data_IF_469683254116
#
_entry.id   IF_469683254116
#
_cell.length_a   1.000
_cell.length_b   1.000
_cell.length_c   1.000
_cell.angle_alpha   90.00
_cell.angle_beta   90.00
_cell.angle_gamma   90.00
#
_symmetry.space_group_name_H-M   'P 1'
#
loop_
_entity.id
_entity.type
_entity.pdbx_description
1 polymer ?
#
# COMPACT_ATOMS: atom_id res chain seq x y z
N UNK A 1 -32.23 68.40 6.55
CA UNK A 1 -32.48 66.33 6.13
C UNK A 1 -31.25 65.91 5.30
N UNK A 2 -30.15 65.26 6.28
CA UNK A 2 -29.73 64.23 6.17
C UNK A 2 -29.88 62.66 5.69
N UNK A 3 -29.81 62.41 4.67
CA UNK A 3 -30.24 60.48 4.06
C UNK A 3 -28.63 60.18 4.57
N UNK A 4 -28.79 59.15 5.55
CA UNK A 4 -27.91 58.22 5.46
C UNK A 4 -28.09 56.88 4.88
N UNK A 5 -27.42 56.98 3.72
CA UNK A 5 -27.37 55.25 2.69
C UNK A 5 -26.78 54.29 3.78
N UNK A 6 -27.28 53.15 4.01
CA UNK A 6 -26.89 52.20 4.66
C UNK A 6 -26.24 51.20 3.76
N UNK A 7 -25.19 50.95 3.60
CA UNK A 7 -24.71 49.86 2.38
C UNK A 7 -24.61 48.88 3.45
N UNK A 8 -25.61 47.40 3.23
CA UNK A 8 -25.56 46.21 3.47
C UNK A 8 -24.86 45.21 2.47
N UNK A 9 -23.13 45.09 3.37
CA UNK A 9 -22.41 44.51 2.38
C UNK A 9 -22.70 42.88 2.82
N UNK A 10 -23.52 42.01 1.49
CA UNK A 10 -23.64 40.31 1.95
C UNK A 10 -22.23 39.18 2.31
N UNK A 11 -21.60 39.53 3.02
CA UNK A 11 -20.19 38.49 2.68
C UNK A 11 -20.90 37.09 1.98
N UNK A 12 -20.59 36.77 0.71
CA UNK A 12 -20.98 35.13 0.57
C UNK A 12 -19.63 34.61 0.61
N UNK A 13 -19.80 33.75 1.92
CA UNK A 13 -19.03 32.85 2.41
C UNK A 13 -18.89 31.58 1.40
N UNK A 14 -18.25 31.48 0.05
CA UNK A 14 -18.24 30.17 -0.65
C UNK A 14 -17.30 29.19 -0.33
N UNK A 15 -18.27 27.97 0.76
CA UNK A 15 -18.15 26.91 0.98
C UNK A 15 -17.46 26.09 -0.38
N UNK A 16 -16.07 26.08 -0.91
CA UNK A 16 -15.30 25.27 -1.63
C UNK A 16 -15.44 24.13 -0.86
N UNK A 17 -15.61 22.98 -1.69
CA UNK A 17 -15.58 21.51 -1.38
C UNK A 17 -14.48 21.49 -1.19
N UNK A 18 -13.16 21.29 -0.37
CA UNK A 18 -12.18 20.56 -0.01
C UNK A 18 -12.44 19.00 -0.90
N UNK A 19 -11.75 18.96 -2.42
CA UNK A 19 -11.24 17.97 -2.80
C UNK A 19 -10.07 17.05 -2.33
N UNK A 20 -10.03 15.99 -0.96
CA UNK A 20 -8.92 15.78 -0.71
C UNK A 20 -8.42 14.56 -1.95
N UNK A 21 -7.57 15.34 -2.78
CA UNK A 21 -6.64 14.82 -3.35
C UNK A 21 -4.99 14.79 -2.85
N UNK A 22 -5.57 13.12 -2.07
CA UNK A 22 -3.96 12.52 -2.05
C UNK A 22 -2.84 12.79 -2.72
N UNK A 23 -1.90 14.29 -2.36
CA UNK A 23 -0.89 14.80 -3.21
C UNK A 23 -0.16 13.45 -3.70
N UNK A 24 0.17 13.26 -4.68
CA UNK A 24 1.22 12.37 -5.06
C UNK A 24 2.52 12.42 -4.71
N UNK A 25 3.19 11.41 -4.86
CA UNK A 25 5.00 11.15 -3.91
C UNK A 25 5.86 11.19 -4.86
N UNK A 26 7.04 11.88 -4.61
CA UNK A 26 8.05 11.64 -5.59
C UNK A 26 8.86 10.53 -5.71
N UNK A 27 8.96 9.71 -4.51
CA UNK A 27 8.95 8.35 -4.22
C UNK A 27 8.74 7.39 -3.66
N UNK A 28 8.53 6.41 -3.61
CA UNK A 28 8.20 5.26 -2.81
C UNK A 28 9.34 4.74 -2.20
N UNK A 29 9.26 4.20 -1.24
CA UNK A 29 10.69 3.39 -0.16
C UNK A 29 11.19 2.72 -1.04
N UNK A 30 12.88 2.40 -1.19
CA UNK A 30 13.47 1.87 -2.20
C UNK A 30 13.32 0.02 -1.48
N UNK A 31 13.38 -0.45 -2.30
CA UNK A 31 13.35 -2.33 -2.33
C UNK A 31 14.54 -2.66 -1.12
N UNK A 32 15.43 -1.49 -1.26
CA UNK A 32 16.91 -2.01 -0.46
C UNK A 32 16.11 -1.43 1.50
N UNK A 33 15.21 -1.04 1.43
CA UNK A 33 15.01 -0.62 2.77
C UNK A 33 14.22 -2.23 3.08
N UNK A 34 13.59 -3.38 2.57
CA UNK A 34 12.67 -4.70 2.74
C UNK A 34 14.03 -5.29 3.69
N UNK A 35 13.76 -5.74 4.89
CA UNK A 35 14.56 -6.60 6.18
C UNK A 35 14.21 -7.90 5.25
N UNK A 36 15.29 -8.80 4.80
CA UNK A 36 15.23 -9.54 4.06
C UNK A 36 16.65 -10.62 3.90
N UNK A 37 16.28 -11.94 4.45
CA UNK A 37 17.25 -12.52 5.07
C UNK A 37 17.55 -13.50 3.74
N UNK A 38 17.59 -13.40 2.50
CA UNK A 38 18.28 -13.79 1.49
C UNK A 38 17.52 -14.69 0.49
N UNK A 39 17.86 -14.90 -0.50
CA UNK A 39 16.97 -15.79 -1.62
C UNK A 39 17.20 -17.23 -0.89
N UNK A 40 15.93 -17.51 -0.59
CA UNK A 40 15.72 -19.39 -0.94
C UNK A 40 15.71 -20.17 -1.61
N UNK A 41 16.14 -20.76 -1.56
CA UNK A 41 16.31 -21.85 -2.56
C UNK A 41 15.06 -22.66 -3.79
N UNK A 42 14.49 -21.81 -4.64
CA UNK A 42 13.09 -21.87 -5.24
C UNK A 42 11.58 -21.11 -4.63
N UNK A 43 12.65 -19.63 -4.29
CA UNK A 43 11.41 -18.84 -4.25
C UNK A 43 10.85 -18.20 -5.47
N UNK A 44 10.16 -17.40 -5.05
CA UNK A 44 9.16 -16.58 -6.01
C UNK A 44 9.84 -15.82 -6.05
N UNK A 45 10.52 -15.09 -7.35
CA UNK A 45 11.81 -13.92 -7.28
C UNK A 45 10.56 -13.24 -8.16
N UNK A 46 10.92 -11.70 -7.58
CA UNK A 46 9.86 -10.54 -8.40
C UNK A 46 10.99 -9.57 -8.21
N UNK A 47 11.00 -8.75 -8.74
CA UNK A 47 11.49 -7.11 -9.48
C UNK A 47 11.09 -6.05 -8.34
N UNK A 48 12.55 -5.32 -8.22
CA UNK A 48 11.87 -4.17 -7.61
C UNK A 48 11.17 -3.18 -8.58
N UNK A 49 10.12 -2.73 -7.93
CA UNK A 49 9.26 -1.86 -8.51
C UNK A 49 10.23 -0.56 -9.30
N UNK A 50 11.19 -0.18 -8.31
CA UNK A 50 11.58 1.22 -8.99
C UNK A 50 13.43 0.58 -8.59
N UNK A 51 14.23 0.96 -9.88
CA UNK A 51 15.31 0.74 -10.29
C UNK A 51 15.31 -1.07 -10.74
N UNK A 52 17.02 -0.96 -10.61
CA UNK A 52 17.14 -2.58 -10.79
C UNK A 52 17.11 -3.17 -9.50
N UNK A 53 16.69 -4.11 -9.32
CA UNK A 53 16.99 -5.54 -8.04
C UNK A 53 15.68 -6.24 -7.98
N UNK A 54 15.69 -7.40 -7.46
CA UNK A 54 15.19 -8.68 -7.11
C UNK A 54 15.31 -9.28 -6.07
N UNK A 55 14.58 -9.75 -5.86
CA UNK A 55 14.11 -10.76 -4.14
C UNK A 55 12.81 -11.93 -4.07
N UNK A 56 12.99 -12.87 -3.17
CA UNK A 56 12.22 -13.70 -3.23
C UNK A 56 11.16 -13.53 -2.35
N UNK A 57 10.12 -13.43 -2.43
CA UNK A 57 8.94 -12.99 -1.73
C UNK A 57 9.14 -13.56 -0.41
N UNK A 58 9.92 -15.02 -0.08
CA UNK A 58 9.72 -16.23 0.81
C UNK A 58 10.91 -15.64 1.54
N UNK A 59 12.22 -14.83 1.15
CA UNK A 59 13.02 -14.27 1.90
C UNK A 59 12.78 -13.32 2.84
N UNK A 60 11.50 -12.57 2.73
CA UNK A 60 11.45 -11.53 3.48
C UNK A 60 10.96 -11.73 4.86
N UNK A 61 11.57 -10.78 5.33
CA UNK A 61 11.46 -11.23 7.28
C UNK A 61 10.24 -10.68 7.35
N UNK A 62 9.71 -10.91 8.35
CA UNK A 62 8.68 -10.05 9.44
C UNK A 62 8.92 -9.65 10.74
N UNK A 63 8.31 -8.78 11.11
CA UNK A 63 6.71 -8.70 11.00
C UNK A 63 5.96 -8.44 9.71
N UNK A 64 6.08 -8.66 8.75
CA UNK A 64 4.90 -8.07 7.74
C UNK A 64 3.73 -8.55 6.89
N UNK A 65 3.59 -6.90 6.51
CA UNK A 65 2.07 -7.12 5.55
C UNK A 65 2.35 -6.91 4.36
N UNK A 66 2.08 -7.61 3.47
CA UNK A 66 2.51 -8.08 1.90
C UNK A 66 1.48 -8.13 1.06
N UNK A 67 0.60 -6.74 0.18
CA UNK A 67 -0.48 -6.83 -0.45
C UNK A 67 0.18 -7.19 -1.94
N UNK A 68 -0.30 -7.68 -2.54
CA UNK A 68 -0.94 -7.61 -4.42
C UNK A 68 -1.82 -6.95 -4.37
N UNK A 69 -1.53 -5.80 -5.55
CA UNK A 69 -2.86 -5.01 -6.27
C UNK A 69 -2.43 -5.04 -8.03
N UNK A 70 -3.00 -4.20 -8.32
CA UNK A 70 -2.60 -4.04 -9.97
C UNK A 70 -3.73 -2.67 -10.03
N UNK A 71 -2.90 -1.90 -10.86
CA UNK A 71 -3.55 -0.33 -11.08
C UNK A 71 -5.41 -0.18 -11.58
N UNK A 72 -5.87 -1.12 -12.47
CA UNK A 72 -6.76 -1.61 -12.67
C UNK A 72 -7.88 -2.34 -11.72
N UNK A 73 -7.52 -2.25 -10.77
CA UNK A 73 -8.00 -3.07 -9.64
C UNK A 73 -8.48 -1.96 -8.45
N UNK A 74 -10.24 -2.13 -9.07
CA UNK A 74 -10.86 -1.46 -8.32
C UNK A 74 -10.97 -1.72 -6.47
N UNK A 75 -10.70 -2.69 -6.07
CA UNK A 75 -10.92 -3.04 -4.80
C UNK A 75 -9.87 -2.89 -4.14
N UNK A 76 -8.80 -3.03 -4.84
CA UNK A 76 -7.28 -2.92 -4.77
C UNK A 76 -7.19 -1.22 -4.54
N UNK A 77 -8.19 -0.27 -5.32
CA UNK A 77 -7.91 1.49 -5.25
C UNK A 77 -8.78 1.69 -3.84
N UNK A 78 -10.04 0.59 -3.50
CA UNK A 78 -10.51 1.13 -2.01
C UNK A 78 -9.98 0.68 -0.92
N UNK A 79 -8.70 -0.30 -0.84
CA UNK A 79 -8.09 -0.43 0.32
C UNK A 79 -6.63 0.18 0.24
N UNK A 80 -6.27 0.70 -0.10
CA UNK A 80 -5.09 1.57 -0.65
C UNK A 80 -4.45 2.78 0.42
N UNK A 81 -5.92 3.36 0.80
CA UNK A 81 -5.43 4.69 2.17
C UNK A 81 -5.26 3.42 3.04
N UNK A 82 -6.05 2.80 3.63
CA UNK A 82 -5.47 2.23 4.58
C UNK A 82 -3.98 1.12 5.01
N UNK A 83 -3.72 0.95 3.76
CA UNK A 83 -1.90 0.59 3.28
C UNK A 83 -1.45 1.22 3.83
N UNK A 84 -1.31 2.98 3.47
CA UNK A 84 -0.77 4.23 3.29
C UNK A 84 -0.55 4.15 4.64
N UNK A 85 -1.99 4.40 5.29
CA UNK A 85 -2.07 4.99 7.03
C UNK A 85 -1.51 3.88 7.64
N UNK A 86 -1.10 2.51 7.41
CA UNK A 86 -0.49 1.41 7.85
C UNK A 86 1.01 1.77 7.86
N UNK A 87 1.48 1.69 6.67
CA UNK A 87 2.57 2.15 6.36
C UNK A 87 3.44 3.27 7.42
N UNK A 88 2.55 4.30 7.44
CA UNK A 88 2.62 5.69 8.38
C UNK A 88 2.60 5.18 9.81
N UNK A 89 1.89 4.67 10.65
CA UNK A 89 1.32 4.89 11.73
C UNK A 89 2.45 2.93 12.23
N UNK A 90 2.78 2.18 12.04
CA UNK A 90 3.37 0.95 12.15
C UNK A 90 4.74 1.58 12.42
N UNK A 91 5.25 2.26 11.51
CA UNK A 91 7.01 2.63 11.75
C UNK A 91 7.92 1.70 11.23
N UNK A 92 8.57 1.51 12.49
CA UNK A 92 9.71 0.41 12.02
C UNK A 92 8.68 -0.84 12.96
N UNK A 93 7.15 -0.82 13.53
CA UNK A 93 7.50 -2.24 14.47
C UNK A 93 6.81 -3.63 13.21
N UNK A 94 6.38 -3.07 11.85
CA UNK A 94 6.28 -3.77 10.76
C UNK A 94 6.26 -3.30 9.37
N UNK A 95 6.70 -4.50 8.20
CA UNK A 95 6.93 -3.67 6.96
C UNK A 95 5.76 -3.80 6.48
N UNK A 96 5.81 -3.10 5.45
CA UNK A 96 4.16 -3.02 4.70
C UNK A 96 4.97 -3.12 3.14
N UNK A 97 4.44 -3.68 2.52
CA UNK A 97 5.20 -4.06 0.76
C UNK A 97 4.11 -4.43 0.72
N UNK A 98 4.02 -3.76 -1.28
CA UNK A 98 3.35 -3.99 -2.25
C UNK A 98 3.81 -4.78 -3.43
N UNK A 99 3.09 -5.39 -3.98
CA UNK A 99 3.29 -6.28 -4.90
C UNK A 99 2.20 -6.11 -6.01
N UNK A 100 3.27 -5.16 -7.04
CA UNK A 100 2.33 -4.90 -8.68
C UNK A 100 2.38 -6.24 -9.32
N UNK A 101 1.32 -6.75 -9.76
CA UNK A 101 0.84 -8.20 -10.47
C UNK A 101 -0.19 -7.75 -11.77
N UNK A 102 -0.05 -8.36 -12.55
CA UNK A 102 -0.70 -8.41 -14.04
C UNK A 102 -0.93 -6.96 -14.48
N UNK A 103 0.25 -6.43 -14.34
CA UNK A 103 0.29 -4.97 -15.13
C UNK A 103 0.51 -5.14 -16.61
N UNK A 104 0.12 -4.23 -17.33
CA UNK A 104 0.78 -4.25 -18.91
C UNK A 104 2.21 -4.11 -18.78
N UNK A 105 2.79 -3.16 -17.92
CA UNK A 105 4.06 -2.79 -17.78
C UNK A 105 4.75 -2.49 -16.36
N UNK A 106 5.85 -2.57 -16.22
CA UNK A 106 6.38 -2.17 -14.69
C UNK A 106 5.83 -0.27 -14.72
N UNK A 107 6.44 0.09 -15.60
CA UNK A 107 6.14 1.51 -15.49
C UNK A 107 4.42 2.20 -15.70
N UNK A 108 3.60 1.23 -15.72
CA UNK A 108 2.19 1.51 -15.20
C UNK A 108 1.99 1.62 -14.21
N UNK A 109 2.73 0.67 -13.05
CA UNK A 109 2.39 0.65 -11.70
C UNK A 109 3.00 1.11 -11.19
N UNK A 110 4.49 1.41 -11.72
CA UNK A 110 4.95 2.57 -10.76
C UNK A 110 4.63 4.01 -11.13
N UNK A 111 4.35 4.86 -12.28
CA UNK A 111 3.39 6.20 -12.44
C UNK A 111 1.79 5.70 -11.38
N UNK A 112 1.30 4.58 -11.33
CA UNK A 112 0.28 4.53 -10.43
C UNK A 112 0.37 4.70 -9.07
N UNK A 113 1.44 3.90 -8.13
CA UNK A 113 2.24 4.27 -6.94
C UNK A 113 2.28 5.78 -6.14
N UNK A 114 3.36 5.79 -7.51
CA UNK A 114 3.70 7.55 -7.18
C UNK A 114 2.41 8.70 -7.35
N UNK A 115 1.53 8.75 -8.06
CA UNK A 115 0.30 9.27 -8.01
C UNK A 115 -0.67 9.29 -7.00
N UNK A 116 -0.64 7.77 -6.70
CA UNK A 116 -1.45 7.24 -5.31
C UNK A 116 -1.00 7.50 -4.12
N UNK A 117 0.18 8.02 -3.84
CA UNK A 117 1.14 8.20 -3.03
C UNK A 117 1.25 6.93 -1.95
N UNK A 118 1.99 6.06 -2.96
CA UNK A 118 2.16 4.72 -1.84
C UNK A 118 3.20 4.05 -1.28
N UNK A 119 3.34 5.14 -0.66
CA UNK A 119 5.15 5.20 0.03
C UNK A 119 5.69 4.11 0.16
N UNK A 120 5.44 3.15 0.95
CA UNK A 120 5.86 1.83 1.27
C UNK A 120 6.69 1.41 -0.17
N UNK A 121 7.73 0.16 0.42
CA UNK A 121 8.19 -0.57 -0.69
C UNK A 121 7.47 -1.05 -1.75
N UNK A 122 7.69 -1.24 -3.03
CA UNK A 122 6.70 -1.77 -4.19
C UNK A 122 7.85 -2.48 -4.76
N UNK A 123 7.17 -4.02 -5.32
CA UNK A 123 7.60 -5.10 -5.86
C UNK A 123 7.01 -5.24 -7.30
N UNK A 124 7.15 -5.49 -8.42
CA UNK A 124 6.80 -5.76 -9.26
C UNK A 124 7.02 -7.38 -9.83
N UNK A 125 5.91 -7.89 -10.83
CA UNK A 125 5.41 -9.33 -10.77
C UNK A 125 5.50 -9.19 -12.09
N UNK A 126 6.26 -9.77 -13.18
CA UNK A 126 6.66 -9.38 -14.64
C UNK A 126 5.51 -10.14 -15.34
N UNK A 127 5.05 -11.80 -15.00
CA UNK A 127 4.86 -12.25 -15.62
C UNK A 127 3.87 -13.71 -14.55
N UNK A 128 3.39 -13.19 -13.88
CA UNK A 128 2.13 -13.84 -12.73
C UNK A 128 2.68 -14.97 -11.89
N UNK A 129 4.53 -15.02 -11.99
CA UNK A 129 5.20 -15.96 -10.86
C UNK A 129 4.18 -16.27 -9.31
N UNK A 130 3.93 -14.61 -9.21
CA UNK A 130 3.31 -14.77 -7.62
C UNK A 130 2.34 -15.65 -7.70
N UNK A 131 1.66 -16.07 -8.43
CA UNK A 131 0.03 -17.00 -8.50
C UNK A 131 0.35 -18.38 -7.19
N UNK A 132 2.08 -19.00 -6.78
CA UNK A 132 1.84 -19.60 -6.28
C UNK A 132 2.37 -18.84 -4.56
N UNK A 133 2.54 -18.30 -4.78
CA UNK A 133 2.38 -17.38 -3.70
C UNK A 133 1.37 -16.41 -3.34
N UNK A 134 0.89 -15.92 -3.88
CA UNK A 134 -0.78 -15.13 -3.29
C UNK A 134 -1.72 -15.85 -3.46
N UNK A 135 -1.93 -16.88 -4.52
CA UNK A 135 -3.16 -17.60 -5.37
C UNK A 135 -3.45 -16.13 -6.70
N UNK A 136 -4.29 -16.62 -7.19
CA UNK A 136 -5.40 -15.98 -8.07
C UNK A 136 -5.79 -14.72 -7.74
N UNK A 137 -5.09 -13.69 -8.61
CA UNK A 137 -6.20 -12.28 -8.94
C UNK A 137 -6.07 -11.73 -7.70
N UNK A 138 -6.04 -9.92 -7.76
CA UNK A 138 -6.01 -8.92 -6.48
C UNK A 138 -7.29 -8.56 -6.10
N UNK A 139 -7.47 -7.85 -4.91
CA UNK A 139 -6.20 -7.41 -3.69
C UNK A 139 -5.98 -9.44 -2.74
N UNK A 140 -5.22 -9.68 -2.33
CA UNK A 140 -4.49 -10.64 -1.47
C UNK A 140 -3.68 -10.09 -1.02
N UNK A 141 -3.48 -10.27 0.64
CA UNK A 141 -2.78 -9.95 1.56
C UNK A 141 -2.31 -11.24 2.43
N UNK A 142 -0.75 -11.22 2.55
CA UNK A 142 -0.22 -12.00 3.66
C UNK A 142 0.49 -11.38 4.95
N UNK A 143 0.14 -11.58 5.79
CA UNK A 143 0.59 -11.37 7.00
C UNK A 143 2.02 -12.73 7.34
N UNK A 144 3.00 -12.25 7.71
CA UNK A 144 4.07 -12.69 8.30
C UNK A 144 4.56 -12.22 9.34
N UNK A 145 4.50 -13.16 10.17
CA UNK A 145 4.87 -12.96 11.87
C UNK A 145 6.67 -12.71 12.03
N UNK A 146 7.32 -12.39 13.13
CA UNK A 146 8.50 -12.23 13.26
C UNK A 146 9.58 -13.34 13.12
N UNK A 147 8.74 -14.88 12.60
CA UNK A 147 9.38 -15.83 12.42
C UNK A 147 9.47 -16.44 10.53
N UNK A 148 9.29 -15.34 10.45
CA UNK A 148 8.97 -15.25 8.88
C UNK A 148 8.03 -16.20 8.39
N UNK A 149 6.94 -16.57 9.22
CA UNK A 149 5.88 -17.92 8.71
C UNK A 149 4.60 -16.77 8.22
N UNK A 150 4.27 -17.17 7.55
CA UNK A 150 2.89 -16.75 7.18
C UNK A 150 1.63 -17.10 7.81
N UNK A 151 1.13 -16.18 8.59
CA UNK A 151 0.33 -16.73 9.71
C UNK A 151 -1.36 -16.35 9.37
N UNK A 152 -1.89 -15.67 8.02
CA UNK A 152 -2.83 -15.30 7.66
C UNK A 152 -2.50 -15.00 5.93
N UNK A 153 -3.77 -15.11 5.16
CA UNK A 153 -3.94 -14.85 3.62
C UNK A 153 -5.75 -14.47 3.82
N UNK A 154 -5.54 -13.14 3.56
CA UNK A 154 -6.87 -12.37 3.02
C UNK A 154 -6.46 -11.89 1.75
N UNK A 155 -8.40 -12.66 1.57
CA UNK A 155 -8.54 -13.11 -0.07
C UNK A 155 -9.54 -11.72 -0.12
N UNK A 156 -9.57 -10.96 -0.85
CA UNK A 156 -10.26 -9.70 -0.91
C UNK A 156 -9.53 -8.41 -0.49
N UNK A 157 -10.52 -7.36 -0.52
CA UNK A 157 -9.85 -5.98 -0.01
C UNK A 157 -10.21 -5.70 1.85
N UNK A 158 -9.00 -4.92 2.16
CA UNK A 158 -9.16 -4.61 3.73
C UNK A 158 -9.56 -3.50 3.38
N UNK A 159 -11.16 -3.06 3.48
CA UNK A 159 -11.73 -1.65 3.14
C UNK A 159 -12.17 -0.82 4.66
N UNK A 160 -11.28 -1.17 5.47
CA UNK A 160 -11.93 -0.19 6.74
C UNK A 160 -10.33 -0.30 7.75
N UNK A 161 -9.89 0.86 7.89
CA UNK A 161 -8.98 0.84 8.63
C UNK A 161 -8.76 0.38 10.13
N UNK A 162 -9.98 0.19 10.59
CA UNK A 162 -10.25 -0.85 12.00
C UNK A 162 -10.06 -2.35 11.67
N UNK A 163 -10.49 -2.75 10.65
CA UNK A 163 -10.19 -4.24 9.84
C UNK A 163 -8.68 -4.42 10.22
N UNK A 164 -8.23 -3.48 9.42
CA UNK A 164 -6.55 -3.55 9.24
C UNK A 164 -5.98 -3.80 10.46
N UNK A 165 -6.36 -3.14 11.63
CA UNK A 165 -5.46 -2.56 12.71
C UNK A 165 -5.85 -4.53 13.47
N UNK A 166 -7.37 -5.02 12.86
CA UNK A 166 -7.36 -5.73 13.84
C UNK A 166 -6.82 -7.07 13.37
N UNK A 167 -6.63 -7.49 11.83
CA UNK A 167 -5.62 -8.28 11.62
C UNK A 167 -4.38 -8.26 12.12
N UNK A 168 -3.69 -7.02 11.73
CA UNK A 168 -2.23 -6.95 12.44
C UNK A 168 -2.36 -7.22 14.13
N UNK A 169 -3.19 -6.93 14.78
CA UNK A 169 -3.42 -7.19 16.20
C UNK A 169 -3.03 -8.78 16.22
N UNK A 170 -4.37 -9.42 15.46
CA UNK A 170 -4.69 -10.95 15.67
C UNK A 170 -3.63 -11.76 14.96
N UNK A 171 -3.16 -11.36 13.97
CA UNK A 171 -1.87 -12.34 13.31
C UNK A 171 -0.71 -12.07 13.48
N UNK A 172 -0.49 -10.82 13.92
CA UNK A 172 1.10 -10.42 14.04
C UNK A 172 1.49 -10.09 15.84
N UNK A 173 0.15 -10.05 16.45
CA UNK A 173 0.69 -9.25 17.96
C UNK A 173 0.53 -7.58 17.89
N UNK A 174 0.83 -7.42 16.94
CA UNK A 174 1.23 -5.90 17.08
C UNK A 174 -0.31 -4.73 17.30
N UNK A 175 0.18 -4.03 18.04
CA UNK A 175 -0.78 -2.97 18.14
C UNK A 175 -0.87 -1.62 17.14
N UNK A 176 -1.33 -1.05 16.34
CA UNK A 176 -1.17 -0.17 16.15
C UNK A 176 -1.82 0.74 16.09
N UNK A 177 -1.79 2.02 16.36
CA UNK A 177 -2.51 3.51 16.57
C UNK A 177 -3.91 3.70 15.83
#
# INVERSE_FOLDING_TARGET
>A
MKRFLAIFALLLTACAPVKSETAGIESFAPCSSIKYSGMAAGGTIVECLEGDGELALEGIEGPAVISAWASWCTNCEAQRENFIRLYKEAGDKLQVIGVDMEEKSKADGYEHALKKGMAYPQLFDPDGRTLDFFGPGVPITRFVDAQGKMTYLKIGGILTYDEMRSLVKEHLGIDIP
#
